data_IF_993442835529
#
_entry.id   IF_993442835529
#
_cell.length_a   1.000
_cell.length_b   1.000
_cell.length_c   1.000
_cell.angle_alpha   90.00
_cell.angle_beta   90.00
_cell.angle_gamma   90.00
#
_symmetry.space_group_name_H-M   'P 1'
#
loop_
_entity.id
_entity.type
_entity.pdbx_description
1 polymer ?
#
# COMPACT_ATOMS: atom_id res chain seq x y z
N UNK A 1 -29.06 -2.29 -19.03
CA UNK A 1 -28.24 -0.89 -19.19
C UNK A 1 -26.76 -0.73 -18.81
N UNK A 2 -25.71 -0.42 -19.37
CA UNK A 2 -24.51 -0.77 -19.18
C UNK A 2 -24.12 0.94 -18.18
N UNK A 3 -23.23 0.89 -17.40
CA UNK A 3 -23.58 1.87 -16.68
C UNK A 3 -21.44 2.24 -16.92
N UNK A 4 -21.47 3.32 -17.44
CA UNK A 4 -20.06 3.68 -17.44
C UNK A 4 -18.94 3.62 -16.20
N UNK A 5 -17.95 2.86 -15.90
CA UNK A 5 -17.55 2.70 -14.80
C UNK A 5 -16.63 4.07 -14.45
N UNK A 6 -16.86 4.34 -12.93
CA UNK A 6 -16.47 5.39 -12.07
C UNK A 6 -15.57 4.60 -11.04
N UNK A 7 -14.18 5.22 -11.15
CA UNK A 7 -13.21 4.78 -10.49
C UNK A 7 -12.80 5.67 -9.71
N UNK A 8 -13.32 5.34 -8.52
CA UNK A 8 -12.08 6.27 -7.01
C UNK A 8 -10.78 5.06 -6.61
N UNK A 9 -9.66 5.93 -7.53
CA UNK A 9 -8.37 5.57 -7.19
C UNK A 9 -7.62 6.02 -5.95
N UNK A 10 -7.56 4.93 -5.24
CA UNK A 10 -6.80 5.55 -3.80
C UNK A 10 -5.00 4.52 -3.70
N UNK A 11 -3.99 5.50 -3.14
CA UNK A 11 -2.69 5.26 -2.67
C UNK A 11 -2.61 4.35 -1.18
N UNK A 12 -3.16 2.97 -0.79
CA UNK A 12 -3.29 2.24 0.43
C UNK A 12 -2.45 3.06 1.47
N UNK A 13 -0.86 3.09 0.92
CA UNK A 13 0.05 3.34 1.59
C UNK A 13 -0.49 4.80 2.72
N UNK A 14 -1.23 5.53 2.25
CA UNK A 14 -1.53 7.21 2.40
C UNK A 14 -2.69 7.00 2.79
N UNK A 15 -3.97 6.26 2.42
CA UNK A 15 -4.93 6.25 2.55
C UNK A 15 -5.83 6.07 3.89
N UNK A 16 -5.29 5.30 4.54
CA UNK A 16 -5.50 5.02 5.80
C UNK A 16 -4.16 5.25 6.81
N UNK A 17 -3.49 5.98 6.58
CA UNK A 17 -2.39 6.24 7.30
C UNK A 17 -2.53 7.08 8.21
N UNK A 18 -2.34 7.41 9.66
CA UNK A 18 -2.91 8.14 10.55
C UNK A 18 -1.75 8.53 11.18
N UNK A 19 -0.74 8.60 11.25
CA UNK A 19 0.72 8.88 11.22
C UNK A 19 0.58 10.61 10.69
N UNK A 20 1.25 10.94 11.45
CA UNK A 20 0.60 12.99 10.88
C UNK A 20 2.41 13.29 10.75
N UNK A 21 3.33 12.34 10.97
CA UNK A 21 4.88 12.58 10.42
C UNK A 21 4.83 12.64 8.75
N UNK A 22 5.98 13.69 8.28
CA UNK A 22 5.64 13.87 6.85
C UNK A 22 7.10 14.26 6.78
N UNK A 23 8.42 13.19 6.82
CA UNK A 23 9.48 13.73 6.72
C UNK A 23 10.17 13.21 5.72
N UNK A 24 10.63 13.91 4.80
CA UNK A 24 11.19 13.53 3.07
C UNK A 24 12.46 12.39 3.00
N UNK A 25 11.71 11.58 2.58
CA UNK A 25 13.13 10.45 2.78
C UNK A 25 13.03 9.11 4.13
N UNK A 26 11.86 10.16 4.86
CA UNK A 26 12.08 9.18 5.82
C UNK A 26 11.31 8.11 6.31
N UNK A 27 12.03 7.13 7.13
CA UNK A 27 11.56 5.81 7.54
C UNK A 27 10.47 5.47 7.62
N UNK A 28 9.78 3.96 7.47
CA UNK A 28 8.91 3.41 7.97
C UNK A 28 8.33 4.49 9.17
N UNK A 29 9.25 3.77 10.46
CA UNK A 29 8.76 3.92 11.81
C UNK A 29 8.49 5.66 11.77
N UNK A 30 9.07 6.30 10.65
CA UNK A 30 9.11 7.77 11.25
C UNK A 30 7.59 7.80 10.49
N UNK A 31 7.39 7.74 9.36
CA UNK A 31 5.91 8.53 8.50
C UNK A 31 4.91 7.16 8.64
N UNK A 32 5.27 5.89 8.88
CA UNK A 32 3.85 4.87 9.02
C UNK A 32 3.67 4.83 7.43
N UNK A 33 2.18 3.82 7.44
CA UNK A 33 2.03 3.57 6.12
C UNK A 33 0.47 3.06 6.49
N UNK A 34 -0.12 3.39 5.74
CA UNK A 34 -1.43 2.96 5.42
C UNK A 34 -1.78 1.40 5.35
N UNK A 35 -2.94 0.55 5.66
CA UNK A 35 -3.27 -0.97 5.90
C UNK A 35 -4.27 -1.28 5.15
N UNK A 36 -3.69 -2.22 4.61
CA UNK A 36 -5.04 -3.04 3.87
C UNK A 36 -6.62 -2.97 4.88
N UNK A 37 -6.27 -3.49 6.15
CA UNK A 37 -7.59 -3.80 6.66
C UNK A 37 -8.42 -2.62 7.39
N UNK A 38 -7.13 -1.58 6.86
CA UNK A 38 -8.40 -0.35 7.74
C UNK A 38 -9.35 0.09 6.67
N UNK A 39 -9.45 -0.41 5.40
CA UNK A 39 -10.44 -0.79 4.19
C UNK A 39 -11.26 -1.11 4.62
N UNK A 40 -12.20 -0.97 5.82
CA UNK A 40 -13.13 -1.57 6.07
C UNK A 40 -15.00 -1.43 4.81
N UNK A 41 -15.88 -2.15 5.12
CA UNK A 41 -17.18 -1.81 4.89
C UNK A 41 -17.36 -0.67 4.90
N UNK A 42 -17.14 0.02 5.44
CA UNK A 42 -17.49 0.97 6.19
C UNK A 42 -16.81 2.40 5.19
N UNK A 43 -15.56 1.69 5.01
CA UNK A 43 -15.06 3.16 4.27
C UNK A 43 -15.34 2.57 2.65
N UNK A 44 -15.75 1.32 2.82
CA UNK A 44 -16.13 1.12 0.71
C UNK A 44 -17.46 1.66 0.51
N UNK A 45 -18.42 1.72 1.61
CA UNK A 45 -19.88 2.33 1.43
C UNK A 45 -19.70 3.73 1.34
N UNK A 46 -18.96 4.56 1.85
CA UNK A 46 -18.52 5.98 1.72
C UNK A 46 -18.09 6.00 0.51
N UNK A 47 -17.46 5.53 -0.29
CA UNK A 47 -16.54 5.69 -1.50
C UNK A 47 -18.12 5.10 -2.69
N UNK A 48 -19.02 4.43 -2.23
CA UNK A 48 -19.85 3.73 -3.20
C UNK A 48 -20.63 5.29 -2.85
N UNK A 49 -21.09 5.65 -2.28
CA UNK A 49 -22.16 7.05 -1.75
C UNK A 49 -21.39 8.25 -2.64
N UNK A 50 -20.47 7.95 -2.78
CA UNK A 50 -19.78 9.03 -4.25
C UNK A 50 -20.17 8.98 -5.47
N UNK A 51 -20.53 7.79 -5.72
CA UNK A 51 -20.80 7.17 -7.01
C UNK A 51 -20.28 6.22 -7.91
N UNK A 52 -19.23 6.03 -7.54
CA UNK A 52 -18.20 5.32 -7.61
C UNK A 52 -18.70 3.47 -7.78
N UNK A 53 -18.13 3.19 -8.91
CA UNK A 53 -18.43 1.39 -9.53
C UNK A 53 -17.40 0.29 -8.87
N UNK A 54 -16.07 1.20 -9.08
CA UNK A 54 -14.57 0.17 -8.96
C UNK A 54 -13.69 1.23 -8.05
N UNK A 55 -12.72 0.38 -6.99
CA UNK A 55 -11.80 0.92 -6.44
C UNK A 55 -10.77 0.57 -7.58
N UNK A 56 -9.47 1.29 -7.45
CA UNK A 56 -8.32 1.09 -8.15
C UNK A 56 -7.53 1.55 -7.07
N UNK A 57 -6.53 -0.05 -6.36
CA UNK A 57 -5.56 -0.22 -5.63
C UNK A 57 -4.52 0.22 -6.19
N UNK A 58 -3.63 1.78 -6.02
CA UNK A 58 -2.40 1.90 -6.25
C UNK A 58 -1.76 1.79 -5.61
N UNK A 59 -0.50 0.80 -5.95
CA UNK A 59 0.87 0.16 -5.23
C UNK A 59 0.33 -0.88 -4.03
N UNK A 60 -0.54 -1.62 -4.30
CA UNK A 60 -0.79 -2.62 -3.86
C UNK A 60 0.27 -4.03 -3.71
N UNK A 61 0.67 -4.06 -5.12
CA UNK A 61 1.92 -5.09 -5.37
C UNK A 61 3.16 -5.08 -4.92
N UNK A 62 3.42 -5.74 -4.23
CA UNK A 62 4.76 -5.74 -4.14
C UNK A 62 5.81 -4.90 -4.73
N UNK A 63 6.63 -3.79 -3.97
CA UNK A 63 7.47 -3.36 -5.19
C UNK A 63 8.99 -3.32 -4.07
N UNK A 64 10.01 -2.65 -4.48
CA UNK A 64 11.54 -2.26 -4.01
C UNK A 64 11.45 -1.09 -3.02
N UNK A 65 11.47 -1.53 -1.61
CA UNK A 65 11.74 -0.51 -0.47
C UNK A 65 12.94 -0.95 0.25
N UNK A 66 13.52 0.35 0.96
CA UNK A 66 14.89 0.25 2.01
C UNK A 66 13.39 -0.73 3.15
N UNK A 67 12.81 -0.63 3.73
CA UNK A 67 12.46 -1.47 4.98
C UNK A 67 12.77 -2.97 4.97
N UNK A 68 13.45 -3.31 6.18
CA UNK A 68 14.23 -4.89 6.16
C UNK A 68 12.78 -5.18 6.70
N UNK A 69 12.58 -6.58 5.91
CA UNK A 69 11.78 -7.67 6.20
C UNK A 69 12.29 -8.83 5.65
N UNK A 70 13.50 -8.74 5.87
CA UNK A 70 14.38 -10.26 6.22
C UNK A 70 13.78 -11.09 7.22
N UNK A 71 13.95 -10.76 8.05
CA UNK A 71 13.01 -11.68 9.22
C UNK A 71 11.46 -12.45 8.84
N UNK A 72 10.84 -11.67 7.67
CA UNK A 72 9.83 -12.44 6.84
C UNK A 72 9.73 -13.32 5.81
N UNK A 73 11.10 -13.49 5.31
CA UNK A 73 11.83 -14.19 4.44
C UNK A 73 11.74 -13.55 3.35
N UNK A 74 11.74 -11.82 3.16
CA UNK A 74 11.41 -11.13 1.93
C UNK A 74 13.08 -10.48 1.77
N UNK A 75 14.11 -10.61 0.62
CA UNK A 75 15.05 -10.32 -0.01
C UNK A 75 15.03 -8.91 0.25
N UNK A 76 16.04 -8.40 0.43
CA UNK A 76 16.77 -6.61 0.66
C UNK A 76 16.65 -6.63 -0.86
N UNK A 77 16.17 -5.09 -1.19
CA UNK A 77 16.57 -4.65 -2.40
C UNK A 77 17.78 -4.02 -2.43
N UNK A 78 18.24 -3.62 -3.47
CA UNK A 78 19.03 -3.12 -4.12
C UNK A 78 19.01 -1.25 -3.98
N UNK A 79 19.66 -0.60 -3.02
CA UNK A 79 19.02 0.61 -2.43
C UNK A 79 19.37 1.51 -3.81
N UNK A 80 19.76 1.25 -4.82
CA UNK A 80 19.95 2.64 -6.06
C UNK A 80 19.05 2.26 -6.86
N UNK A 81 17.65 0.79 -6.58
CA UNK A 81 16.20 0.88 -7.00
C UNK A 81 15.43 1.26 -6.56
N UNK A 82 15.56 2.02 -5.20
CA UNK A 82 14.69 2.40 -4.57
C UNK A 82 14.34 3.55 -4.05
N UNK A 83 13.44 4.43 -4.46
CA UNK A 83 13.11 5.91 -4.26
C UNK A 83 12.59 6.64 -2.77
N UNK A 84 13.62 6.91 -2.39
CA UNK A 84 13.33 7.29 -0.50
C UNK A 84 13.81 5.84 -0.31
N UNK A 85 12.92 5.75 0.88
CA UNK A 85 12.75 4.86 2.01
C UNK A 85 11.78 3.62 1.70
N UNK A 86 10.75 4.28 1.72
CA UNK A 86 9.68 3.18 1.10
C UNK A 86 9.42 2.74 -0.57
N UNK A 87 9.68 3.44 -1.65
CA UNK A 87 10.43 3.13 -2.97
C UNK A 87 9.01 3.69 -3.60
N UNK A 88 9.27 3.30 -4.64
CA UNK A 88 7.73 3.45 -5.59
C UNK A 88 7.01 2.60 -5.82
N UNK A 89 5.63 2.35 -5.82
CA UNK A 89 4.87 1.56 -5.95
C UNK A 89 4.68 0.94 -7.53
N UNK A 90 5.49 1.67 -8.18
CA UNK A 90 5.44 1.44 -9.36
C UNK A 90 6.93 0.44 -10.06
N UNK A 91 7.95 0.02 -8.81
CA UNK A 91 9.15 -0.34 -9.25
C UNK A 91 8.56 -1.63 -8.37
N UNK A 92 7.87 -2.74 -9.09
CA UNK A 92 7.69 -4.09 -8.68
C UNK A 92 8.80 -4.84 -9.01
N UNK A 93 8.74 -5.64 -7.63
CA UNK A 93 9.40 -6.61 -7.18
C UNK A 93 8.67 -8.28 -7.53
N UNK A 94 8.08 -8.48 -6.88
CA UNK A 94 7.03 -9.89 -6.88
C UNK A 94 5.65 -9.36 -7.29
N UNK A 95 5.46 -9.90 -8.76
CA UNK A 95 4.25 -9.83 -8.41
C UNK A 95 2.90 -10.85 -7.84
N UNK A 96 3.76 -11.49 -7.46
CA UNK A 96 2.75 -12.48 -6.79
C UNK A 96 2.35 -12.15 -4.85
N UNK A 97 3.02 -11.25 -4.87
CA UNK A 97 3.09 -10.84 -3.54
C UNK A 97 2.65 -9.51 -3.03
N UNK A 98 1.88 -9.29 -2.18
CA UNK A 98 1.37 -7.76 -1.47
C UNK A 98 2.74 -7.00 -0.82
N UNK A 99 2.78 -5.56 -1.20
CA UNK A 99 3.43 -4.59 -0.38
C UNK A 99 3.26 -5.22 0.76
N UNK A 100 4.71 -5.25 1.95
CA UNK A 100 4.79 -6.34 3.68
C UNK A 100 4.33 -5.03 3.99
N UNK A 101 4.55 -3.25 3.90
CA UNK A 101 4.24 -1.89 4.49
C UNK A 101 2.80 -1.67 4.53
N UNK A 102 1.69 -2.36 3.91
CA UNK A 102 -0.42 -2.41 3.96
C UNK A 102 -0.35 -3.60 5.16
N UNK A 103 0.47 -4.36 5.69
CA UNK A 103 0.22 -5.49 6.20
C UNK A 103 0.06 -5.10 8.05
N UNK A 104 -0.95 -5.13 8.91
CA UNK A 104 -0.71 -5.54 9.94
C UNK A 104 -0.12 -6.67 11.04
N UNK A 105 -0.25 -8.09 9.84
CA UNK A 105 0.45 -8.82 9.80
C UNK A 105 1.22 -9.20 8.78
N UNK A 106 2.57 -8.44 8.77
CA UNK A 106 3.16 -9.49 7.47
C UNK A 106 3.50 -11.05 7.19
N UNK A 107 3.48 -11.59 7.65
CA UNK A 107 3.42 -13.25 7.64
C UNK A 107 2.29 -13.55 7.25
N UNK A 108 1.54 -13.01 7.41
CA UNK A 108 -0.21 -13.58 6.81
C UNK A 108 -0.47 -12.43 5.79
N UNK A 109 0.02 -11.22 5.52
CA UNK A 109 -0.09 -10.17 4.30
C UNK A 109 -1.05 -10.75 3.24
N UNK A 110 -1.09 -11.77 2.51
CA UNK A 110 -1.79 -12.25 1.48
C UNK A 110 -3.32 -12.73 2.27
N UNK A 111 -3.40 -12.70 3.03
CA UNK A 111 -4.97 -12.75 3.66
C UNK A 111 -5.55 -11.74 4.09
N UNK A 112 -4.88 -10.32 4.10
CA UNK A 112 -5.22 -9.39 4.97
C UNK A 112 -6.45 -8.32 3.50
#
# INVERSE_FOLDING_TARGET
MDRKPIIYQLLPRLFTNTNNHCIPGGTYQQNGSGKMNDITDTVLSGIKELGATHVWYTGVIEHATKTDYSAEGITPDNPHVVKGQAGSPYAIKDYYDIDPDLAVDVKNRMRE
#
